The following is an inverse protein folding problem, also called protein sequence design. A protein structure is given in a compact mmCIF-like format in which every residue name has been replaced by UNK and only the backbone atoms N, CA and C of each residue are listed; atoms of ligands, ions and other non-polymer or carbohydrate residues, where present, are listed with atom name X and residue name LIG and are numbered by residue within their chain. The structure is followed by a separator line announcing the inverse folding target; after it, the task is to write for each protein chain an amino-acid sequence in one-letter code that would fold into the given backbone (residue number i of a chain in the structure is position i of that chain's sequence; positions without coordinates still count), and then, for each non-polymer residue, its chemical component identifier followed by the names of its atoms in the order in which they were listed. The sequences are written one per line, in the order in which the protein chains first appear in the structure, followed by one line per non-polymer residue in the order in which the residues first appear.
data_IF_514509315352
#
_entry.id   IF_514509315352
#
_cell.length_a   1.000
_cell.length_b   1.000
_cell.length_c   1.000
_cell.angle_alpha   90.00
_cell.angle_beta   90.00
_cell.angle_gamma   90.00
#
_symmetry.space_group_name_H-M   'P 1'
#
loop_
_entity.id
_entity.type
_entity.pdbx_description
1 polymer ?
#
# COMPACT_ATOMS: atom_id res chain seq x y z
N UNK A 1 -42.69 -5.13 -21.70
CA UNK A 1 -41.37 -4.32 -21.31
C UNK A 1 -40.61 -4.45 -20.02
N UNK A 2 -39.23 -5.46 -20.38
CA UNK A 2 -38.32 -5.08 -19.51
C UNK A 2 -37.48 -3.61 -19.63
N UNK A 3 -37.70 -2.78 -18.13
CA UNK A 3 -35.93 -2.12 -18.17
C UNK A 3 -35.62 -2.52 -16.49
N UNK A 4 -35.00 -3.74 -16.55
CA UNK A 4 -33.70 -4.19 -16.07
C UNK A 4 -32.79 -3.30 -15.82
N UNK A 5 -32.84 -2.24 -14.84
CA UNK A 5 -31.60 -1.76 -14.63
C UNK A 5 -30.47 -1.99 -14.05
N UNK A 6 -29.62 -2.86 -14.71
CA UNK A 6 -28.30 -3.65 -14.19
C UNK A 6 -27.50 -2.36 -13.75
N UNK A 7 -27.48 -1.92 -12.92
CA UNK A 7 -26.28 -1.45 -12.28
C UNK A 7 -25.01 -1.98 -12.30
N UNK A 8 -24.43 -2.15 -12.90
CA UNK A 8 -22.63 -1.90 -12.99
C UNK A 8 -22.53 -1.23 -12.04
N UNK A 9 -21.86 -1.24 -10.77
CA UNK A 9 -20.91 -2.04 -10.96
C UNK A 9 -20.66 -2.41 -9.05
N UNK A 10 -20.98 -3.70 -8.72
CA UNK A 10 -20.41 -4.49 -7.79
C UNK A 10 -18.88 -4.94 -8.35
N UNK A 11 -18.33 -3.78 -8.38
CA UNK A 11 -16.59 -4.30 -8.64
C UNK A 11 -16.52 -5.16 -7.21
N UNK A 12 -16.55 -6.42 -6.97
CA UNK A 12 -15.72 -7.24 -6.17
C UNK A 12 -14.65 -6.82 -5.18
N UNK A 13 -14.16 -6.54 -4.37
CA UNK A 13 -13.32 -5.83 -3.86
C UNK A 13 -12.24 -7.17 -3.46
N UNK A 14 -11.96 -7.36 -4.87
CA UNK A 14 -10.47 -9.07 -5.20
C UNK A 14 -9.40 -8.18 -5.20
N UNK A 15 -9.20 -7.10 -4.26
CA UNK A 15 -7.93 -6.51 -3.88
C UNK A 15 -7.42 -6.98 -2.36
N UNK A 16 -6.36 -7.73 -2.00
CA UNK A 16 -6.07 -7.57 -1.21
C UNK A 16 -5.60 -6.01 -0.56
N UNK A 17 -6.87 -5.74 0.02
CA UNK A 17 -6.37 -4.23 0.64
C UNK A 17 -5.26 -4.16 1.50
N UNK A 18 -4.12 -4.38 1.80
CA UNK A 18 -2.97 -4.31 2.81
C UNK A 18 -4.02 -3.63 3.82
N UNK A 19 -4.29 -3.94 4.97
CA UNK A 19 -4.75 -3.30 6.19
C UNK A 19 -4.03 -1.74 6.03
N UNK A 20 -4.26 -0.59 6.16
CA UNK A 20 -3.83 0.77 6.61
C UNK A 20 -2.80 0.59 7.77
N UNK A 21 -3.28 -0.09 8.90
CA UNK A 21 -2.33 -0.19 9.95
C UNK A 21 -2.05 -1.57 10.37
N UNK A 22 -1.50 -2.48 8.80
CA UNK A 22 -0.71 -3.53 9.06
C UNK A 22 0.63 -2.81 8.23
N UNK A 23 2.28 -3.11 8.51
CA UNK A 23 3.06 -3.18 8.36
C UNK A 23 3.35 -3.88 6.74
N UNK A 24 3.40 -3.57 5.38
CA UNK A 24 3.47 -4.04 4.45
C UNK A 24 4.82 -5.37 4.25
N UNK A 25 5.60 -5.00 4.89
CA UNK A 25 7.00 -5.66 4.99
C UNK A 25 6.76 -7.15 5.88
N UNK A 26 6.48 -6.76 7.47
CA UNK A 26 6.28 -8.06 8.29
C UNK A 26 4.86 -8.14 8.60
N UNK A 27 3.83 -7.66 8.32
CA UNK A 27 2.64 -7.94 8.40
C UNK A 27 1.80 -7.38 10.34
N UNK A 28 3.12 -6.47 10.84
CA UNK A 28 2.98 -6.24 12.23
C UNK A 28 2.14 -5.42 12.29
N UNK A 29 1.18 -4.84 13.49
CA UNK A 29 0.38 -3.46 13.62
C UNK A 29 0.62 -2.24 13.66
N UNK A 30 0.89 -1.70 12.79
CA UNK A 30 1.51 0.18 13.02
C UNK A 30 0.24 1.24 13.46
N UNK A 31 0.41 1.66 14.55
CA UNK A 31 -0.20 2.35 15.16
C UNK A 31 -0.66 3.55 13.97
N UNK A 32 -0.51 4.13 12.90
CA UNK A 32 -0.78 4.61 11.88
C UNK A 32 -0.05 4.51 10.49
N UNK A 33 -0.76 4.42 9.87
CA UNK A 33 -0.56 4.27 8.16
C UNK A 33 0.90 5.36 7.82
N UNK A 34 0.98 6.29 8.26
CA UNK A 34 2.34 7.05 8.33
C UNK A 34 3.24 7.25 9.16
N UNK A 35 3.03 8.07 10.07
CA UNK A 35 3.72 8.23 11.53
C UNK A 35 4.11 7.17 12.19
N UNK A 36 3.21 5.90 12.42
CA UNK A 36 3.52 5.04 13.13
C UNK A 36 3.83 3.79 12.34
N UNK A 37 3.83 3.37 10.93
CA UNK A 37 4.88 2.58 9.95
C UNK A 37 6.26 3.18 9.72
N UNK A 38 6.12 4.62 9.77
CA UNK A 38 7.84 5.53 10.20
C UNK A 38 8.66 4.77 10.96
N UNK A 39 7.69 5.09 11.98
CA UNK A 39 8.38 4.80 13.65
C UNK A 39 8.79 3.08 13.41
N UNK A 40 8.05 2.24 13.27
CA UNK A 40 8.02 1.00 12.73
C UNK A 40 9.28 0.49 12.31
N UNK A 41 9.06 1.14 11.05
CA UNK A 41 10.81 1.16 10.34
C UNK A 41 11.79 1.07 11.12
N UNK A 42 12.28 2.17 11.37
CA UNK A 42 13.24 3.20 12.38
C UNK A 42 13.24 1.65 13.80
N UNK A 43 12.75 1.14 14.19
CA UNK A 43 12.94 0.21 15.30
C UNK A 43 13.02 -1.16 14.95
N UNK A 44 12.73 -1.52 13.81
CA UNK A 44 12.92 -2.93 13.29
C UNK A 44 13.83 -3.05 11.84
N UNK A 45 15.05 -3.08 11.94
CA UNK A 45 16.21 -3.27 11.04
C UNK A 45 15.94 -3.83 9.70
N UNK A 46 15.21 -4.96 10.25
CA UNK A 46 14.39 -5.92 8.82
C UNK A 46 13.68 -5.21 7.55
N UNK A 47 12.60 -4.12 8.99
CA UNK A 47 11.40 -3.29 7.80
C UNK A 47 12.16 -2.63 6.89
N UNK A 48 13.33 -1.85 7.81
CA UNK A 48 14.32 -0.48 7.27
C UNK A 48 15.07 -1.00 6.03
N UNK A 49 15.80 -2.58 5.66
CA UNK A 49 16.73 -2.86 4.78
C UNK A 49 14.88 -3.54 3.62
N UNK A 50 14.25 -3.56 3.79
CA UNK A 50 13.04 -3.59 2.76
C UNK A 50 12.14 -2.67 2.47
N UNK A 51 12.04 -1.23 3.12
CA UNK A 51 11.83 -0.07 3.08
C UNK A 51 12.82 0.45 2.07
N UNK A 52 14.11 0.53 2.55
CA UNK A 52 15.54 0.91 1.67
C UNK A 52 15.30 0.78 0.18
N UNK A 53 15.17 -0.93 0.00
CA UNK A 53 15.19 -1.68 -0.67
C UNK A 53 14.14 -1.30 -2.14
N UNK A 54 13.37 -1.55 -1.23
CA UNK A 54 11.71 -0.78 -2.16
C UNK A 54 11.51 0.16 -2.81
N UNK A 55 12.29 1.52 -1.76
CA UNK A 55 12.35 2.79 -2.35
C UNK A 55 13.49 3.11 -3.36
N UNK A 56 14.54 2.56 -3.17
CA UNK A 56 15.29 2.04 -4.37
C UNK A 56 15.12 1.48 -6.10
N UNK A 57 14.12 0.41 -5.58
CA UNK A 57 13.42 -0.07 -6.68
C UNK A 57 12.61 0.81 -7.59
N UNK A 58 11.33 1.60 -6.47
CA UNK A 58 10.24 2.73 -6.74
C UNK A 58 11.01 4.02 -7.07
N UNK A 59 12.35 4.33 -7.16
CA UNK A 59 12.86 5.14 -7.44
C UNK A 59 13.38 5.03 -8.94
N UNK A 60 13.98 3.49 -9.32
CA UNK A 60 14.11 3.31 -10.41
C UNK A 60 13.00 3.09 -11.15
N UNK A 61 11.79 2.73 -10.59
CA UNK A 61 9.92 2.41 -11.22
C UNK A 61 9.52 3.73 -11.99
N UNK A 62 9.90 4.20 -11.25
CA UNK A 62 9.27 6.08 -11.78
C UNK A 62 10.71 6.63 -12.80
N UNK A 63 10.84 6.58 -13.90
CA UNK A 63 11.56 6.76 -14.69
C UNK A 63 10.56 8.70 -15.67
N UNK A 64 10.52 9.30 -14.64
CA UNK A 64 10.05 10.94 -15.46
C UNK A 64 8.61 11.48 -15.21
N UNK A 65 7.83 10.60 -14.11
CA UNK A 65 6.38 11.55 -13.92
C UNK A 65 6.01 10.82 -12.76
N UNK A 66 6.12 12.04 -11.52
CA UNK A 66 4.88 12.39 -11.37
C UNK A 66 4.86 14.06 -11.98
N UNK A 67 4.52 13.88 -13.12
CA UNK A 67 4.74 15.10 -13.91
C UNK A 67 3.22 15.47 -13.18
N UNK A 68 3.29 16.82 -12.02
CA UNK A 68 2.12 18.12 -11.93
C UNK A 68 2.68 19.31 -12.13
#
# INVERSE_FOLDING_TARGET
MATKNPSTDAREPTKHESDPHECPFCGEYVASPGKGFMLHVEENPECDADFDAWRDRVADDVPGGWGG
#
